data_IF_884537093313
#
_entry.id   IF_884537093313
#
_cell.length_a   1.000
_cell.length_b   1.000
_cell.length_c   1.000
_cell.angle_alpha   90.00
_cell.angle_beta   90.00
_cell.angle_gamma   90.00
#
_symmetry.space_group_name_H-M   'P 1'
#
loop_
_entity.id
_entity.type
_entity.pdbx_description
1 polymer ?
#
# COMPACT_ATOMS: atom_id res chain seq x y z
N UNK A 1 73.40 -14.14 -30.30
CA UNK A 1 72.66 -14.30 -28.98
C UNK A 1 71.49 -13.67 -29.07
N UNK A 2 70.25 -14.32 -29.78
CA UNK A 2 68.67 -14.13 -29.90
C UNK A 2 68.10 -13.39 -28.41
N UNK A 3 67.87 -12.25 -28.13
CA UNK A 3 66.87 -12.16 -26.90
C UNK A 3 65.05 -11.90 -27.04
N UNK A 4 65.03 -13.29 -27.62
CA UNK A 4 63.27 -12.84 -27.77
C UNK A 4 63.04 -11.41 -26.67
N UNK A 5 62.69 -10.60 -26.99
CA UNK A 5 62.09 -9.81 -25.73
C UNK A 5 61.04 -10.18 -26.20
N UNK A 6 60.05 -10.97 -24.98
CA UNK A 6 58.88 -11.36 -24.87
C UNK A 6 57.82 -10.44 -25.11
N UNK A 7 57.13 -10.62 -26.07
CA UNK A 7 55.79 -9.69 -26.89
C UNK A 7 55.05 -9.13 -25.91
N UNK A 8 54.80 -10.00 -24.92
CA UNK A 8 54.44 -9.09 -23.23
C UNK A 8 54.89 -7.66 -22.96
N UNK A 9 56.24 -7.38 -23.21
CA UNK A 9 57.32 -6.23 -22.79
C UNK A 9 57.00 -4.98 -24.05
N UNK A 10 55.93 -5.04 -24.96
CA UNK A 10 55.26 -3.87 -26.05
C UNK A 10 54.12 -3.05 -25.17
N UNK A 11 54.74 -1.75 -25.56
CA UNK A 11 53.74 -0.43 -24.51
C UNK A 11 52.48 -1.06 -24.69
N UNK A 12 52.20 -1.12 -25.94
CA UNK A 12 50.48 -1.40 -26.31
C UNK A 12 49.91 -2.53 -25.56
N UNK A 13 50.81 -3.40 -25.45
CA UNK A 13 50.23 -4.92 -24.53
C UNK A 13 49.79 -4.36 -23.15
N UNK A 14 50.75 -3.69 -22.28
CA UNK A 14 51.09 -3.30 -21.38
C UNK A 14 49.58 -2.38 -20.94
N UNK A 15 49.32 -1.63 -22.09
CA UNK A 15 47.99 -1.08 -21.71
C UNK A 15 46.91 -1.55 -21.72
N UNK A 16 46.47 -2.60 -22.44
CA UNK A 16 45.35 -3.65 -22.97
C UNK A 16 45.14 -4.05 -21.34
N UNK A 17 46.41 -4.41 -20.93
CA UNK A 17 46.29 -5.39 -19.42
C UNK A 17 45.86 -4.58 -18.10
N UNK A 18 46.33 -3.38 -18.37
CA UNK A 18 46.19 -2.18 -17.70
C UNK A 18 44.60 -2.19 -17.49
N UNK A 19 44.44 -1.83 -18.72
CA UNK A 19 42.52 -1.42 -18.91
C UNK A 19 41.43 -3.16 -18.16
N UNK A 20 42.17 -4.13 -18.92
CA UNK A 20 41.43 -5.50 -18.82
C UNK A 20 41.12 -5.62 -17.21
N UNK A 21 42.57 -5.03 -16.18
CA UNK A 21 42.34 -5.41 -14.81
C UNK A 21 41.41 -4.37 -13.79
N UNK A 22 41.98 -2.79 -14.16
CA UNK A 22 40.78 -1.95 -14.12
C UNK A 22 39.05 -2.65 -14.30
N UNK A 23 38.93 -3.48 -15.64
CA UNK A 23 37.39 -3.50 -15.86
C UNK A 23 37.28 -4.89 -14.95
N UNK A 24 37.97 -5.62 -14.91
CA UNK A 24 37.78 -6.88 -13.92
C UNK A 24 37.24 -5.89 -12.27
N UNK A 25 38.37 -5.27 -11.74
CA UNK A 25 37.76 -4.55 -10.40
C UNK A 25 36.79 -3.73 -10.79
N UNK A 26 36.20 -2.85 -12.02
CA UNK A 26 35.03 -2.75 -11.60
C UNK A 26 34.16 -3.79 -11.75
N UNK A 27 34.58 -4.62 -12.70
CA UNK A 27 33.05 -5.60 -12.62
C UNK A 27 33.26 -6.70 -11.18
N UNK A 28 34.01 -7.01 -10.14
CA UNK A 28 34.07 -7.47 -8.80
C UNK A 28 33.42 -6.37 -7.97
N UNK A 29 33.36 -5.23 -8.08
CA UNK A 29 32.67 -4.23 -7.56
C UNK A 29 31.17 -4.18 -7.89
N UNK A 30 30.84 -3.76 -9.16
CA UNK A 30 29.52 -3.95 -9.48
C UNK A 30 28.72 -5.23 -8.93
N UNK A 31 29.20 -6.37 -8.87
CA UNK A 31 28.44 -7.66 -7.90
C UNK A 31 27.77 -7.35 -6.79
N UNK A 32 28.38 -6.84 -5.78
CA UNK A 32 28.70 -6.63 -4.13
C UNK A 32 27.40 -5.22 -3.64
N UNK A 33 26.66 -5.23 -4.16
CA UNK A 33 25.75 -3.95 -3.40
C UNK A 33 23.82 -4.37 -4.42
N UNK A 34 23.47 -5.16 -4.03
CA UNK A 34 22.30 -5.56 -3.65
C UNK A 34 22.01 -5.51 -2.12
N UNK A 35 22.26 -4.54 -1.38
CA UNK A 35 21.86 -4.42 0.06
C UNK A 35 20.30 -4.12 -0.42
N UNK A 36 19.46 -5.39 0.44
CA UNK A 36 18.01 -4.98 0.48
C UNK A 36 17.68 -4.28 1.77
N UNK A 37 17.39 -2.77 1.13
CA UNK A 37 16.91 -1.80 2.40
C UNK A 37 15.20 -2.54 2.42
N UNK A 38 15.00 -3.55 3.55
CA UNK A 38 13.79 -3.74 3.84
C UNK A 38 13.50 -2.13 4.35
N UNK A 39 13.24 -1.42 3.70
CA UNK A 39 12.02 0.45 3.69
C UNK A 39 11.15 -0.84 4.72
N UNK A 40 11.19 -0.41 5.90
CA UNK A 40 10.31 -0.18 6.70
C UNK A 40 9.92 0.93 6.79
N UNK A 41 8.84 0.37 5.90
CA UNK A 41 7.27 1.15 5.46
C UNK A 41 6.68 1.50 6.77
N UNK A 42 7.20 2.60 7.57
CA UNK A 42 6.64 3.59 8.41
C UNK A 42 5.30 3.91 7.78
N UNK A 43 4.52 3.12 7.65
CA UNK A 43 2.80 3.51 7.45
C UNK A 43 2.66 4.41 8.27
N UNK A 44 2.67 5.68 7.74
CA UNK A 44 2.41 7.20 8.36
C UNK A 44 0.97 7.00 8.22
N UNK A 45 0.59 6.82 9.42
CA UNK A 45 -0.93 6.10 9.72
C UNK A 45 -1.70 7.64 9.51
N UNK A 46 -2.22 7.49 8.90
CA UNK A 46 -3.34 8.92 8.56
C UNK A 46 -2.60 9.98 7.73
N UNK A 47 -2.84 9.74 6.18
CA UNK A 47 -3.67 10.73 5.41
C UNK A 47 -2.97 10.87 3.52
N UNK A 48 -2.29 9.97 3.20
CA UNK A 48 -1.85 10.21 1.94
C UNK A 48 -1.91 8.82 1.09
N UNK A 49 -1.94 7.67 1.83
CA UNK A 49 -2.16 6.48 0.76
C UNK A 49 -3.74 6.21 0.57
N UNK A 50 -4.65 6.12 1.30
CA UNK A 50 -5.96 5.89 0.56
C UNK A 50 -6.62 7.23 0.40
N UNK A 51 -6.01 8.30 0.39
CA UNK A 51 -6.68 9.20 -0.28
C UNK A 51 -6.34 9.28 -1.72
N UNK A 52 -5.33 8.66 -2.51
CA UNK A 52 -5.30 8.58 -4.11
C UNK A 52 -6.25 8.14 -4.83
N UNK A 53 -6.84 7.25 -4.08
CA UNK A 53 -8.25 6.43 -4.85
C UNK A 53 -9.39 7.86 -4.64
N UNK A 54 -8.87 8.99 -5.46
CA UNK A 54 -9.73 10.10 -5.96
C UNK A 54 -10.93 9.87 -7.23
N UNK A 55 -11.62 8.94 -7.04
CA UNK A 55 -12.62 8.53 -8.02
C UNK A 55 -13.67 10.01 -7.69
N UNK A 56 -13.16 11.19 -8.43
CA UNK A 56 -13.81 12.04 -8.95
C UNK A 56 -15.46 12.74 -7.69
N UNK A 57 -15.39 12.76 -6.91
CA UNK A 57 -15.91 13.04 -5.81
C UNK A 57 -17.21 12.17 -5.21
N UNK A 58 -16.77 10.11 -5.25
CA UNK A 58 -17.35 9.66 -4.96
C UNK A 58 -16.76 9.05 -3.64
N UNK A 59 -17.15 9.51 -2.12
CA UNK A 59 -16.97 9.06 -1.08
C UNK A 59 -17.77 7.72 -0.69
N UNK A 60 -18.17 6.99 -1.97
CA UNK A 60 -19.10 6.18 -1.09
C UNK A 60 -18.54 5.02 -0.92
N UNK A 61 -18.88 4.01 0.34
CA UNK A 61 -18.55 2.98 0.97
C UNK A 61 -17.42 2.80 1.84
N UNK A 62 -17.04 4.55 2.30
CA UNK A 62 -15.89 4.49 2.69
C UNK A 62 -16.40 3.97 4.40
N UNK A 63 -15.34 3.14 5.06
CA UNK A 63 -14.95 2.35 6.41
C UNK A 63 -14.71 3.30 7.07
N UNK A 64 -15.02 4.02 8.33
CA UNK A 64 -14.39 4.79 9.03
C UNK A 64 -14.73 4.45 10.84
N UNK A 65 -13.89 5.15 11.78
CA UNK A 65 -14.14 5.07 13.07
C UNK A 65 -15.17 5.57 13.28
N UNK A 66 -15.90 5.35 14.33
CA UNK A 66 -16.80 6.32 15.56
C UNK A 66 -16.01 6.66 16.30
N UNK A 67 -16.20 7.76 16.81
CA UNK A 67 -15.18 8.54 18.34
C UNK A 67 -16.59 9.33 18.79
N UNK A 68 -15.96 10.08 20.07
CA UNK A 68 -16.83 11.00 20.48
C UNK A 68 -15.72 12.40 20.72
N UNK A 69 -14.88 12.30 20.17
CA UNK A 69 -13.59 13.43 20.00
C UNK A 69 -12.45 12.87 20.02
N UNK A 70 -11.15 13.50 19.88
CA UNK A 70 -10.06 13.35 19.54
C UNK A 70 -9.37 11.80 20.59
N UNK A 71 -8.96 11.11 19.79
CA UNK A 71 -7.97 10.07 20.53
C UNK A 71 -9.20 9.14 21.36
N UNK A 72 -10.61 8.95 20.95
CA UNK A 72 -11.17 8.13 21.48
C UNK A 72 -12.01 7.14 20.44
N UNK A 73 -11.09 6.54 19.61
CA UNK A 73 -11.54 5.52 18.91
C UNK A 73 -11.73 3.68 19.46
N UNK A 74 -13.01 3.71 19.88
CA UNK A 74 -13.17 2.11 20.22
C UNK A 74 -13.11 0.75 19.01
N UNK A 75 -14.38 0.56 19.15
CA UNK A 75 -14.54 -0.75 18.23
C UNK A 75 -16.00 -0.18 16.92
N UNK A 76 -16.38 0.80 17.53
CA UNK A 76 -17.47 1.21 16.66
C UNK A 76 -17.07 2.10 15.44
N UNK A 77 -17.65 1.19 14.07
CA UNK A 77 -17.48 1.84 13.60
C UNK A 77 -18.79 2.10 12.39
N UNK A 78 -18.51 2.96 10.83
CA UNK A 78 -20.01 3.32 10.32
C UNK A 78 -19.19 3.36 8.64
N UNK A 79 -20.20 2.97 7.47
CA UNK A 79 -19.92 3.26 6.36
C UNK A 79 -21.11 4.47 5.93
N UNK A 80 -20.26 4.58 4.90
CA UNK A 80 -20.64 5.66 4.26
C UNK A 80 -21.36 5.06 2.92
N UNK A 81 -22.77 5.92 3.09
CA UNK A 81 -24.09 5.39 1.96
C UNK A 81 -24.09 7.00 0.90
N UNK A 82 -23.37 8.23 1.22
CA UNK A 82 -23.64 9.05 0.91
C UNK A 82 -22.48 9.90 0.89
N UNK A 83 -21.87 10.95 0.22
CA UNK A 83 -20.92 11.52 0.17
C UNK A 83 -20.74 12.55 1.79
N UNK A 84 -20.21 12.25 2.30
CA UNK A 84 -20.44 12.87 3.79
C UNK A 84 -19.01 13.62 4.29
N UNK A 85 -19.32 14.85 3.47
CA UNK A 85 -17.37 15.88 3.50
C UNK A 85 -17.52 17.07 4.74
N UNK A 86 -18.81 16.58 5.23
CA UNK A 86 -18.14 17.02 6.65
C UNK A 86 -18.15 15.75 8.27
N UNK A 87 -17.85 15.27 8.00
CA UNK A 87 -16.97 13.78 9.05
C UNK A 87 -15.50 14.20 8.24
N UNK A 88 -15.12 14.40 7.34
CA UNK A 88 -13.51 14.81 7.04
C UNK A 88 -12.83 15.75 8.28
N UNK A 89 -11.72 14.81 8.52
CA UNK A 89 -11.25 15.55 9.80
C UNK A 89 -11.27 15.19 11.02
N UNK A 90 -12.53 14.54 11.22
CA UNK A 90 -13.00 14.51 12.42
C UNK A 90 -13.09 12.79 12.37
N UNK A 91 -13.08 11.91 11.86
CA UNK A 91 -12.82 10.42 11.49
C UNK A 91 -12.22 9.58 10.91
N UNK A 92 -11.60 8.54 11.46
CA UNK A 92 -10.33 8.29 11.26
C UNK A 92 -10.99 7.28 10.08
N UNK A 93 -10.27 7.30 8.62
CA UNK A 93 -11.03 5.85 7.59
C UNK A 93 -9.64 4.87 7.55
N UNK A 94 -10.31 3.91 6.94
CA UNK A 94 -9.18 2.64 7.42
C UNK A 94 -9.69 1.59 6.56
N UNK A 95 -10.81 1.85 5.75
CA UNK A 95 -11.29 1.50 4.44
C UNK A 95 -12.55 1.43 3.60
N UNK A 96 -12.33 0.34 2.70
CA UNK A 96 -13.73 0.72 1.60
C UNK A 96 -14.41 -0.78 1.18
N UNK A 97 -15.47 -0.56 1.11
CA UNK A 97 -16.41 -1.42 0.71
C UNK A 97 -15.90 -1.72 -1.21
N UNK A 98 -15.35 -2.98 -0.99
CA UNK A 98 -15.15 -3.44 -2.40
C UNK A 98 -16.03 -4.30 -2.76
N UNK A 99 -17.19 -4.91 -2.45
CA UNK A 99 -18.19 -5.39 -2.93
C UNK A 99 -19.27 -5.74 -1.80
N UNK A 100 -20.24 -5.72 -2.32
CA UNK A 100 -21.71 -6.05 -1.37
C UNK A 100 -22.45 -4.77 -1.00
N UNK A 101 -21.78 -3.44 -1.79
CA UNK A 101 -22.26 -2.04 -1.49
C UNK A 101 -23.98 -2.03 -1.57
N UNK A 102 -24.63 -2.88 -2.11
CA UNK A 102 -25.79 -3.44 -2.40
C UNK A 102 -26.94 -3.71 -1.32
N UNK A 103 -25.78 -4.74 -0.30
CA UNK A 103 -26.22 -4.94 0.78
C UNK A 103 -26.41 -3.67 2.03
N UNK A 104 -25.54 -2.87 1.57
CA UNK A 104 -25.19 -2.08 2.62
C UNK A 104 -26.40 -0.33 2.32
N UNK A 105 -26.72 -0.32 1.36
CA UNK A 105 -27.84 0.22 0.96
C UNK A 105 -29.20 -0.28 1.08
N UNK A 106 -29.69 -1.88 0.92
CA UNK A 106 -30.53 -2.53 1.67
C UNK A 106 -30.75 -2.37 3.01
N UNK A 107 -29.48 -2.59 3.88
CA UNK A 107 -29.92 -2.23 5.73
C UNK A 107 -30.29 -0.75 5.58
N UNK A 108 -29.24 0.09 4.89
CA UNK A 108 -30.12 1.72 4.75
C UNK A 108 -31.41 2.27 4.41
N UNK A 109 -31.55 1.48 3.32
CA UNK A 109 -33.41 1.40 3.28
C UNK A 109 -34.13 1.03 3.90
N UNK A 110 -33.97 -0.35 4.13
CA UNK A 110 -35.22 -1.24 4.64
C UNK A 110 -34.97 -1.07 6.71
N UNK A 111 -33.69 -0.76 7.02
CA UNK A 111 -33.43 -0.39 8.22
C UNK A 111 -33.05 0.90 8.73
N UNK A 112 -32.86 1.47 7.72
CA UNK A 112 -32.54 2.77 8.45
C UNK A 112 -33.72 3.77 8.76
N UNK A 113 -33.34 5.01 10.04
CA UNK A 113 -34.14 5.64 10.12
C UNK A 113 -34.02 7.35 10.14
N UNK A 114 -34.44 8.40 10.00
CA UNK A 114 -33.69 9.70 10.15
C UNK A 114 -33.24 10.21 11.70
N UNK A 115 -34.23 9.52 12.45
CA UNK A 115 -33.54 9.66 14.00
C UNK A 115 -32.20 8.90 14.08
N UNK A 116 -31.80 8.20 13.31
CA UNK A 116 -30.57 7.08 13.57
C UNK A 116 -30.74 5.66 14.54
N UNK A 117 -32.24 5.42 14.68
CA UNK A 117 -32.58 4.39 15.33
C UNK A 117 -33.30 3.36 14.19
N UNK A 118 -32.75 2.27 14.15
CA UNK A 118 -33.03 1.53 13.08
C UNK A 118 -34.60 1.01 13.39
N UNK A 119 -35.55 0.70 12.45
CA UNK A 119 -36.78 0.28 12.53
C UNK A 119 -36.70 -1.43 12.51
N UNK A 120 -35.36 -2.04 12.47
CA UNK A 120 -35.32 -3.37 12.22
C UNK A 120 -34.10 -3.53 13.08
N UNK A 121 -34.29 -4.90 13.71
CA UNK A 121 -32.52 -5.21 14.46
C UNK A 121 -31.64 -5.87 13.41
N UNK A 122 -30.25 -5.31 12.93
CA UNK A 122 -29.30 -5.80 11.93
C UNK A 122 -28.21 -5.88 12.63
N UNK A 123 -27.94 -7.42 12.12
CA UNK A 123 -26.82 -8.28 13.40
C UNK A 123 -26.39 -8.52 12.18
N UNK A 124 -24.31 -8.63 12.31
CA UNK A 124 -23.44 -9.18 11.97
C UNK A 124 -23.57 -10.38 11.80
N UNK A 125 -23.81 -11.33 11.42
CA UNK A 125 -24.33 -12.65 11.29
C UNK A 125 -23.05 -13.67 11.76
N UNK A 126 -21.62 -13.47 10.43
CA UNK A 126 -20.38 -13.68 10.65
C UNK A 126 -20.12 -12.87 10.38
N UNK A 127 -18.26 -12.89 10.60
CA UNK A 127 -17.46 -12.26 10.38
C UNK A 127 -15.67 -12.51 10.21
N UNK A 128 -14.99 -12.33 9.15
CA UNK A 128 -13.43 -12.87 9.50
C UNK A 128 -12.49 -11.96 8.10
N UNK A 129 -11.52 -12.44 8.25
CA UNK A 129 -10.37 -12.04 7.52
C UNK A 129 -10.03 -12.78 6.51
N UNK A 130 -9.90 -12.34 5.05
CA UNK A 130 -9.32 -12.50 4.15
C UNK A 130 -8.14 -13.17 3.92
N UNK A 131 -7.00 -13.83 4.03
CA UNK A 131 -6.23 -13.86 3.64
C UNK A 131 -5.36 -13.47 2.62
N UNK A 132 -4.43 -12.36 2.66
CA UNK A 132 -3.96 -11.61 2.00
C UNK A 132 -3.46 -12.28 0.68
N UNK A 133 -2.61 -13.13 0.06
CA UNK A 133 -2.62 -14.40 -0.78
C UNK A 133 -3.91 -14.66 -1.86
N UNK A 134 -5.24 -14.18 -1.15
CA UNK A 134 -6.89 -14.52 -1.52
C UNK A 134 -7.27 -13.49 -2.41
N UNK A 135 -6.97 -11.95 -2.10
CA UNK A 135 -7.89 -10.87 -2.29
C UNK A 135 -8.05 -10.39 -3.77
N UNK A 136 -6.93 -11.27 -4.43
CA UNK A 136 -7.51 -11.01 -6.03
C UNK A 136 -8.01 -12.11 -6.98
N UNK A 137 -8.66 -12.89 -5.98
CA UNK A 137 -9.47 -14.30 -6.38
C UNK A 137 -10.60 -13.99 -6.51
N UNK A 138 -10.75 -13.34 -5.39
CA UNK A 138 -12.56 -12.53 -5.18
C UNK A 138 -12.88 -11.51 -5.95
N UNK A 139 -11.91 -10.59 -6.86
CA UNK A 139 -12.28 -9.35 -7.21
C UNK A 139 -12.93 -9.80 -8.37
#
# INVERSE_FOLDING_TARGET
MRREISFLLQPRCLLLLVALTIFLIFALFNTGKEEEKQVIQDFETTHRVFLDVDIDGQRLGVVAMANTGPDSNGSQFFITTVKASWLEGEHVVFGKVIQGMDNVFAIEGGAGTYSGKPRKKVVIADSGEIPKDKWDEER
#
